data_IF_638145026202
#
_entry.id   IF_638145026202
#
_cell.length_a   1.000
_cell.length_b   1.000
_cell.length_c   1.000
_cell.angle_alpha   90.00
_cell.angle_beta   90.00
_cell.angle_gamma   90.00
#
_symmetry.space_group_name_H-M   'P 1'
#
loop_
_entity.id
_entity.type
_entity.pdbx_description
1 polymer ?
#
# COMPACT_ATOMS: atom_id res chain seq x y z
N UNK A 1 12.08 -6.45 0.75
CA UNK A 1 12.36 -6.67 -0.72
C UNK A 1 12.58 -7.60 -1.44
N UNK A 2 12.17 -9.23 -0.83
CA UNK A 2 11.94 -10.29 -1.19
C UNK A 2 10.84 -10.53 -2.00
N UNK A 3 9.78 -9.92 -1.60
CA UNK A 3 8.15 -10.52 -2.34
C UNK A 3 8.41 -9.57 -3.84
N UNK A 4 8.69 -8.46 -3.95
CA UNK A 4 9.05 -7.85 -4.89
C UNK A 4 9.92 -8.56 -5.92
N UNK A 5 11.18 -9.64 -5.65
CA UNK A 5 11.84 -10.65 -6.35
C UNK A 5 11.01 -11.18 -6.87
N UNK A 6 10.53 -12.17 -5.33
CA UNK A 6 9.67 -13.07 -6.07
C UNK A 6 8.20 -12.17 -6.99
N UNK A 7 8.31 -11.60 -7.30
CA UNK A 7 6.81 -11.17 -8.46
C UNK A 7 5.66 -10.91 -7.68
N UNK A 8 5.73 -11.12 -6.50
CA UNK A 8 4.04 -10.99 -5.25
C UNK A 8 3.56 -9.44 -5.86
N UNK A 9 4.55 -8.50 -6.03
CA UNK A 9 3.84 -6.69 -6.17
C UNK A 9 5.30 -5.89 -6.33
N UNK A 10 4.61 -4.88 -6.21
CA UNK A 10 5.45 -3.18 -6.31
C UNK A 10 5.02 -2.44 -5.10
N UNK A 11 5.86 -2.12 -4.93
CA UNK A 11 6.29 -0.99 -3.85
C UNK A 11 5.55 0.21 -3.62
N UNK A 12 4.92 0.39 -2.59
CA UNK A 12 3.99 1.80 -2.58
C UNK A 12 4.40 2.75 -1.52
N UNK A 13 3.93 4.19 -2.16
CA UNK A 13 4.15 5.21 -1.26
C UNK A 13 4.59 4.83 0.61
N UNK A 14 3.41 4.29 0.67
CA UNK A 14 3.52 3.95 2.36
C UNK A 14 3.84 3.04 2.60
N UNK A 15 5.47 2.66 2.02
CA UNK A 15 6.04 1.68 2.64
C UNK A 15 5.96 0.24 2.62
N UNK A 16 4.92 -0.28 1.90
CA UNK A 16 4.20 -1.64 2.10
C UNK A 16 4.45 -2.12 0.05
N UNK A 17 4.47 -3.32 0.13
CA UNK A 17 3.90 -4.20 -1.14
C UNK A 17 2.81 -4.07 -1.69
N UNK A 18 2.25 -4.04 -2.64
CA UNK A 18 1.03 -4.23 -3.05
C UNK A 18 1.10 -5.04 -3.98
N UNK A 19 -0.16 -5.43 -4.15
CA UNK A 19 0.25 -6.76 -4.98
C UNK A 19 -1.33 -6.49 -6.09
N UNK A 20 -1.30 -7.33 -6.91
CA UNK A 20 -2.56 -7.54 -7.90
C UNK A 20 -4.09 -7.47 -7.58
N UNK A 21 -4.01 -8.93 -6.39
CA UNK A 21 -4.86 -9.67 -6.16
C UNK A 21 -5.28 -8.83 -5.10
N UNK A 22 -4.85 -8.22 -4.17
CA UNK A 22 -5.11 -7.75 -2.88
C UNK A 22 -4.78 -6.53 -2.30
N UNK A 23 -4.01 -5.63 -3.39
CA UNK A 23 -3.58 -4.43 -2.85
C UNK A 23 -2.71 -4.37 -1.61
N UNK A 24 -2.75 -3.50 -0.88
CA UNK A 24 -1.86 -3.33 -0.07
C UNK A 24 -2.09 -4.56 1.21
N UNK A 25 -3.58 -5.30 1.39
CA UNK A 25 -3.88 -5.82 2.60
C UNK A 25 -3.77 -6.93 2.49
N UNK A 26 -2.36 -7.76 2.31
CA UNK A 26 -1.38 -9.11 2.58
C UNK A 26 -0.03 -8.70 3.83
N UNK A 27 -0.47 -9.58 4.41
CA UNK A 27 1.13 -9.85 5.62
C UNK A 27 2.15 -11.22 4.48
N UNK A 28 3.14 -10.88 4.79
CA UNK A 28 4.39 -11.14 4.27
C UNK A 28 5.18 -12.31 5.00
N UNK A 29 5.20 -13.59 4.73
CA UNK A 29 5.90 -14.51 5.28
C UNK A 29 7.15 -15.11 4.50
N UNK A 30 8.35 -16.04 4.89
CA UNK A 30 9.07 -16.22 4.14
C UNK A 30 10.15 -17.49 4.55
N UNK A 31 10.19 -17.99 3.76
CA UNK A 31 11.02 -19.67 4.55
C UNK A 31 12.06 -19.67 3.32
N UNK A 32 13.56 -19.83 4.04
CA UNK A 32 14.72 -20.20 3.05
C UNK A 32 14.86 -21.68 3.46
N UNK A 33 14.67 -22.23 1.86
CA UNK A 33 15.59 -23.13 1.54
C UNK A 33 16.57 -23.62 0.47
N UNK A 34 17.55 -24.46 0.56
CA UNK A 34 18.46 -24.73 -0.47
C UNK A 34 17.48 -25.45 -1.32
N UNK A 35 16.01 -26.28 -1.46
CA UNK A 35 15.91 -26.74 -2.76
C UNK A 35 16.06 -25.98 -3.91
N UNK A 36 16.51 -26.73 -4.61
CA UNK A 36 16.52 -26.31 -6.13
C UNK A 36 14.68 -26.12 -6.86
N UNK A 37 14.96 -24.46 -7.05
CA UNK A 37 13.42 -23.94 -7.66
C UNK A 37 13.37 -22.67 -8.73
N UNK A 38 12.59 -23.44 -9.42
CA UNK A 38 12.59 -21.85 -10.48
C UNK A 38 12.25 -20.86 -9.53
N UNK A 39 12.63 -20.06 -10.16
CA UNK A 39 12.56 -18.21 -9.87
C UNK A 39 11.83 -17.31 -10.50
N UNK A 40 10.94 -17.10 -9.63
CA UNK A 40 10.13 -15.96 -10.57
C UNK A 40 10.68 -14.33 -10.80
N UNK A 41 10.00 -13.41 -11.28
CA UNK A 41 10.42 -12.60 -12.16
C UNK A 41 9.47 -11.38 -11.41
N UNK A 42 10.26 -10.40 -10.99
CA UNK A 42 9.35 -8.75 -10.11
C UNK A 42 8.15 -8.70 -11.48
N UNK A 43 6.96 -8.14 -10.74
CA UNK A 43 6.32 -8.01 -11.75
C UNK A 43 6.14 -6.21 -11.72
N UNK A 44 5.41 -5.75 -13.21
CA UNK A 44 5.50 -3.96 -13.31
C UNK A 44 3.78 -4.08 -13.09
N UNK A 45 2.94 -2.88 -12.80
CA UNK A 45 1.85 -3.02 -13.26
C UNK A 45 1.48 -1.15 -12.79
N UNK A 46 2.66 -0.37 -12.41
CA UNK A 46 2.39 0.94 -12.39
C UNK A 46 1.91 1.75 -11.15
N UNK A 47 2.55 0.63 -10.33
CA UNK A 47 2.40 1.01 -8.88
C UNK A 47 3.12 2.26 -8.19
N UNK A 48 3.89 2.49 -9.03
CA UNK A 48 5.47 3.51 -8.83
C UNK A 48 4.04 4.35 -9.26
N UNK A 49 4.27 5.00 -10.08
CA UNK A 49 3.68 5.94 -11.26
C UNK A 49 2.39 6.62 -10.89
N UNK A 50 1.44 5.95 -10.50
CA UNK A 50 0.51 6.02 -9.87
C UNK A 50 0.21 6.46 -8.08
N UNK A 51 1.93 6.00 -7.17
CA UNK A 51 1.83 6.61 -6.10
C UNK A 51 2.72 8.11 -6.40
N UNK A 52 3.20 8.34 -7.86
CA UNK A 52 4.30 9.87 -8.19
C UNK A 52 3.25 10.72 -7.83
N UNK A 53 1.50 10.44 -8.08
CA UNK A 53 0.73 11.23 -7.94
C UNK A 53 -0.79 11.09 -7.06
N UNK A 54 -0.51 9.86 -6.54
CA UNK A 54 -0.96 9.88 -5.31
C UNK A 54 -0.60 10.34 -4.39
N UNK A 55 -1.47 10.83 -3.57
CA UNK A 55 -1.14 11.14 -1.86
C UNK A 55 -1.85 10.85 -0.82
N UNK A 56 -2.79 9.72 -1.13
CA UNK A 56 -3.91 9.28 -0.38
C UNK A 56 -3.47 9.09 1.02
N UNK A 57 -2.31 7.79 1.35
CA UNK A 57 -1.99 7.60 2.43
C UNK A 57 -0.76 8.59 2.94
N UNK A 58 -0.27 9.32 2.44
CA UNK A 58 0.42 10.37 3.19
C UNK A 58 -0.92 11.27 3.98
N UNK A 59 -1.63 11.94 3.15
CA UNK A 59 -2.64 13.07 3.63
C UNK A 59 -3.20 12.36 4.68
N UNK A 60 -4.04 10.88 4.90
CA UNK A 60 -4.72 10.83 5.63
C UNK A 60 -3.46 9.61 6.40
N UNK A 61 -2.45 9.56 6.69
CA UNK A 61 -1.46 9.55 7.70
C UNK A 61 -1.52 10.05 9.27
N UNK A 62 -2.14 10.57 10.51
CA UNK A 62 -2.41 10.97 11.74
C UNK A 62 -1.41 11.21 12.24
N UNK A 63 -0.20 10.20 12.14
CA UNK A 63 1.23 10.57 12.42
C UNK A 63 2.27 11.40 11.83
N UNK A 64 1.96 11.86 10.69
CA UNK A 64 2.73 12.65 9.38
C UNK A 64 3.87 11.26 8.89
N UNK A 65 4.16 10.00 9.13
CA UNK A 65 4.91 9.39 8.79
C UNK A 65 5.50 8.99 7.83
N UNK A 66 4.34 9.30 6.36
CA UNK A 66 5.03 8.87 5.00
C UNK A 66 5.21 10.34 4.33
N UNK A 67 6.22 10.11 3.73
CA UNK A 67 7.02 10.88 2.83
C UNK A 67 6.09 11.40 1.76
N UNK A 68 5.68 12.51 1.57
CA UNK A 68 5.09 13.46 0.33
C UNK A 68 6.13 13.29 -0.94
N UNK A 69 7.28 13.66 -1.20
CA UNK A 69 8.49 14.24 -1.94
C UNK A 69 8.41 12.72 -2.79
N UNK A 70 9.29 13.06 -3.99
CA UNK A 70 10.01 11.67 -4.56
C UNK A 70 10.31 10.90 -4.02
N UNK A 71 11.09 9.92 -4.25
CA UNK A 71 11.64 8.58 -3.55
C UNK A 71 13.25 9.20 -3.56
N UNK A 72 13.69 9.27 -2.50
CA UNK A 72 15.03 9.74 -2.24
C UNK A 72 16.04 8.44 -1.36
N UNK A 73 17.14 8.90 -0.90
CA UNK A 73 18.17 8.42 0.21
C UNK A 73 18.10 8.20 1.19
N UNK A 74 17.00 9.49 1.43
CA UNK A 74 16.39 9.81 3.63
C UNK A 74 16.32 8.70 4.35
N UNK A 75 17.24 9.03 5.29
CA UNK A 75 16.87 8.25 6.71
C UNK A 75 16.77 8.90 8.15
N UNK A 76 14.89 8.81 8.84
CA UNK A 76 14.59 9.48 9.18
C UNK A 76 14.93 8.68 11.11
N UNK A 77 15.68 7.47 10.69
CA UNK A 77 15.87 7.06 12.28
C UNK A 77 16.77 5.98 11.99
N UNK A 78 17.45 5.37 12.63
CA UNK A 78 17.72 3.77 12.91
C UNK A 78 17.12 2.20 12.47
N UNK A 79 15.59 2.54 12.25
CA UNK A 79 14.91 1.45 11.78
C UNK A 79 14.57 1.82 10.00
N UNK A 80 15.09 2.46 9.67
CA UNK A 80 15.40 2.67 8.35
C UNK A 80 16.66 2.25 7.70
N UNK A 81 16.99 1.61 6.44
CA UNK A 81 17.75 0.86 5.33
C UNK A 81 18.06 1.95 4.96
N UNK A 82 19.36 2.37 4.97
CA UNK A 82 20.40 3.24 4.37
C UNK A 82 21.09 2.44 2.67
N UNK A 83 21.31 3.55 2.01
CA UNK A 83 21.88 3.36 0.58
C UNK A 83 20.88 2.88 -0.56
N UNK A 84 19.39 3.22 0.05
CA UNK A 84 18.32 2.83 -1.02
C UNK A 84 17.60 3.66 -1.29
N UNK A 85 17.45 4.02 -2.78
CA UNK A 85 16.33 5.25 -3.34
C UNK A 85 14.98 4.45 -3.01
N UNK A 86 14.12 5.26 -2.22
CA UNK A 86 12.89 4.88 -2.09
C UNK A 86 11.79 6.10 -1.03
N UNK A 87 10.47 5.82 -1.04
CA UNK A 87 9.71 6.72 -0.24
C UNK A 87 10.26 5.73 1.36
N UNK A 88 10.75 6.32 2.24
CA UNK A 88 11.10 6.00 3.60
C UNK A 88 9.82 6.65 4.78
N UNK A 89 9.32 5.25 4.82
CA UNK A 89 8.65 6.41 6.18
C UNK A 89 9.66 6.28 7.92
N UNK A 90 8.81 7.52 8.26
CA UNK A 90 9.22 7.29 9.34
C UNK A 90 8.79 6.62 10.55
N UNK A 91 9.28 5.53 10.61
CA UNK A 91 8.84 4.32 11.09
C UNK A 91 8.43 5.01 13.03
N UNK A 92 9.71 5.67 13.88
CA UNK A 92 9.25 6.10 15.00
C UNK A 92 7.68 6.98 14.89
N UNK A 93 7.71 7.55 14.32
CA UNK A 93 6.48 8.32 14.64
C UNK A 93 5.12 7.61 14.19
N UNK A 94 5.51 6.67 13.34
CA UNK A 94 4.47 5.77 12.62
C UNK A 94 4.02 4.82 14.49
N UNK A 95 4.91 4.18 15.09
CA UNK A 95 5.19 3.23 16.23
C UNK A 95 4.53 3.99 16.78
N UNK A 96 5.19 5.44 17.47
CA UNK A 96 4.65 6.20 18.40
C UNK A 96 3.06 6.43 18.62
N UNK A 97 2.42 6.22 17.40
CA UNK A 97 1.04 6.52 17.32
C UNK A 97 0.21 5.27 17.48
N UNK A 98 0.77 4.12 16.88
CA UNK A 98 0.56 2.50 17.57
C UNK A 98 0.61 2.09 19.19
N UNK A 99 1.64 2.81 19.31
CA UNK A 99 2.00 2.66 21.23
C UNK A 99 0.87 3.77 22.08
N UNK A 100 0.35 4.64 21.25
CA UNK A 100 -0.69 6.00 22.01
C UNK A 100 -2.06 5.69 21.76
N UNK A 101 -2.17 4.64 20.77
CA UNK A 101 -3.28 4.14 20.55
C UNK A 101 -3.88 2.41 21.40
N UNK A 102 -2.72 2.13 21.82
CA UNK A 102 -2.98 0.84 22.30
C UNK A 102 -3.18 -0.33 21.33
N UNK A 103 -2.75 -0.20 19.63
CA UNK A 103 -3.41 -1.00 18.73
C UNK A 103 -2.52 -0.96 17.73
N UNK A 104 -2.91 -1.78 16.51
CA UNK A 104 -2.22 -1.38 15.12
C UNK A 104 -3.31 -0.02 14.83
N UNK A 105 -2.69 0.96 13.50
CA UNK A 105 -3.17 1.86 12.95
C UNK A 105 -3.68 1.27 11.48
N UNK A 106 -2.83 0.68 10.67
CA UNK A 106 -3.54 0.42 9.32
C UNK A 106 -4.16 1.61 8.34
N UNK A 107 -4.37 2.95 8.77
CA UNK A 107 -5.14 3.91 8.00
C UNK A 107 -4.48 3.56 6.30
N UNK A 108 -3.30 4.09 6.44
CA UNK A 108 -2.75 3.89 5.14
C UNK A 108 -2.83 2.81 4.24
N UNK A 109 -3.44 1.60 4.76
CA UNK A 109 -3.82 0.57 3.95
C UNK A 109 -5.59 0.64 3.78
N UNK A 110 -6.19 1.11 4.60
CA UNK A 110 -7.76 1.16 4.06
C UNK A 110 -7.71 2.36 3.26
N UNK A 111 -7.12 3.36 3.43
CA UNK A 111 -6.94 4.63 2.28
C UNK A 111 -6.24 4.39 0.65
N UNK A 112 -5.52 3.23 0.57
CA UNK A 112 -5.11 3.07 -0.60
C UNK A 112 -5.84 2.85 -1.49
N UNK A 113 -5.79 3.65 -2.53
CA UNK A 113 -6.86 3.21 -4.38
C UNK A 113 -6.83 1.52 -4.21
N UNK A 114 -5.46 1.11 -4.11
CA UNK A 114 -5.21 0.02 -4.62
C UNK A 114 -5.57 -0.82 -3.63
N UNK A 115 -6.53 -0.90 -2.03
CA UNK A 115 -7.07 -1.49 -1.78
C UNK A 115 -8.47 -1.91 -2.26
N UNK A 116 -8.83 -2.92 -2.81
CA UNK A 116 -10.04 -3.46 -3.60
C UNK A 116 -10.14 -4.41 -3.91
N UNK A 117 -12.07 -5.20 -3.21
CA UNK A 117 -11.96 -6.28 -4.05
C UNK A 117 -11.83 -6.80 -5.29
N UNK A 118 -11.21 -7.55 -5.70
CA UNK A 118 -10.41 -7.78 -6.91
C UNK A 118 -11.79 -8.69 -7.74
N UNK A 119 -12.44 -9.54 -7.03
CA UNK A 119 -13.39 -10.49 -7.37
C UNK A 119 -14.79 -9.40 -8.45
N UNK A 120 -14.64 -8.19 -8.40
CA UNK A 120 -15.28 -7.18 -8.84
C UNK A 120 -14.70 -6.88 -10.01
N UNK A 121 -15.16 -6.77 -11.20
CA UNK A 121 -14.45 -6.26 -12.80
C UNK A 121 -14.31 -5.24 -12.64
N UNK A 122 -14.96 -4.08 -11.73
CA UNK A 122 -14.77 -2.51 -12.25
C UNK A 122 -13.48 -2.66 -10.99
N UNK A 123 -13.08 -3.11 -10.14
CA UNK A 123 -11.53 -3.00 -9.55
C UNK A 123 -10.41 -3.17 -10.29
N UNK A 124 -11.10 -4.71 -11.33
CA UNK A 124 -10.12 -5.11 -12.33
C UNK A 124 -9.62 -4.15 -13.36
N UNK A 125 -10.84 -3.63 -14.02
CA UNK A 125 -10.63 -2.31 -15.00
C UNK A 125 -9.93 -1.00 -14.23
N UNK A 126 -10.11 -0.89 -12.88
CA UNK A 126 -9.33 0.11 -12.45
C UNK A 126 -8.28 -0.04 -12.06
N UNK A 127 -7.65 -1.05 -11.75
CA UNK A 127 -6.02 -1.33 -11.74
C UNK A 127 -5.38 -1.29 -13.11
N UNK A 128 -6.26 -1.80 -14.71
CA UNK A 128 -5.75 -1.45 -15.35
C UNK A 128 -5.67 0.01 -15.83
N UNK A 129 -6.57 0.79 -15.47
CA UNK A 129 -6.53 2.27 -15.73
C UNK A 129 -5.37 2.94 -15.32
N UNK A 130 -5.34 2.71 -13.94
CA UNK A 130 -4.42 3.18 -12.67
C UNK A 130 -2.61 2.93 -13.58
N UNK A 131 -2.69 1.54 -13.84
CA UNK A 131 -1.61 1.09 -14.70
C UNK A 131 -1.09 2.06 -15.56
N UNK A 132 -1.57 2.76 -16.43
CA UNK A 132 -1.62 3.47 -17.86
C UNK A 132 -2.05 5.15 -17.75
N UNK A 133 -1.64 5.54 -18.99
CA UNK A 133 -1.89 7.19 -18.94
C UNK A 133 -3.18 7.33 -18.52
N UNK A 134 -4.21 6.56 -18.12
CA UNK A 134 -5.54 7.39 -17.36
C UNK A 134 -5.35 7.26 -15.63
N UNK A 135 -4.23 7.01 -15.31
CA UNK A 135 -4.10 7.18 -13.74
C UNK A 135 -5.02 8.29 -13.19
N UNK A 136 -4.85 9.74 -13.96
CA UNK A 136 -5.55 10.60 -12.83
C UNK A 136 -6.81 10.64 -13.03
N UNK A 137 -7.70 9.83 -13.93
CA UNK A 137 -8.67 9.44 -14.11
C UNK A 137 -9.12 8.31 -13.09
N UNK A 138 -8.46 7.52 -13.27
CA UNK A 138 -8.78 6.25 -12.03
C UNK A 138 -8.79 6.63 -10.92
N UNK A 139 -8.02 7.64 -10.17
CA UNK A 139 -8.29 8.37 -8.72
C UNK A 139 -8.93 9.55 -8.98
N UNK A 140 -9.44 10.15 -9.64
CA UNK A 140 -10.31 10.78 -9.55
C UNK A 140 -11.75 10.12 -9.21
N UNK A 141 -12.05 9.22 -10.42
CA UNK A 141 -13.47 7.94 -9.66
C UNK A 141 -13.03 7.72 -8.28
N UNK A 142 -12.11 7.77 -7.85
CA UNK A 142 -11.90 7.03 -6.34
C UNK A 142 -12.29 8.01 -5.48
N UNK A 143 -11.85 8.91 -5.68
CA UNK A 143 -12.48 10.52 -4.60
C UNK A 143 -13.67 10.95 -5.04
N UNK A 144 -14.63 10.78 -6.44
CA UNK A 144 -15.82 11.21 -6.42
C UNK A 144 -16.56 9.96 -5.44
N UNK A 145 -16.40 8.67 -5.92
CA UNK A 145 -16.92 7.33 -4.88
C UNK A 145 -16.76 7.48 -3.65
N UNK A 146 -16.12 7.64 -2.89
CA UNK A 146 -15.81 8.05 -1.52
C UNK A 146 -15.22 6.86 -1.28
N UNK A 147 -14.01 6.07 -1.66
CA UNK A 147 -13.41 5.15 -1.57
C UNK A 147 -12.59 5.34 -0.15
N UNK A 148 -12.59 4.12 0.71
CA UNK A 148 -11.84 4.27 1.73
C UNK A 148 -12.11 5.23 3.15
N UNK A 149 -13.23 5.45 3.12
CA UNK A 149 -14.14 6.17 4.38
C UNK A 149 -13.90 4.91 5.28
N UNK A 150 -14.38 5.51 6.63
CA UNK A 150 -14.05 5.20 7.52
C UNK A 150 -15.68 4.57 8.35
N UNK A 151 -15.88 2.79 8.04
CA UNK A 151 -17.07 2.32 8.74
C UNK A 151 -16.98 2.30 10.09
N UNK A 152 -18.30 2.36 10.38
CA UNK A 152 -18.30 2.46 12.18
C UNK A 152 -18.31 1.02 12.43
N UNK A 153 -17.54 0.50 13.39
CA UNK A 153 -17.79 -0.44 14.17
C UNK A 153 -19.01 -1.26 14.16
N UNK A 154 -20.17 -1.05 14.45
CA UNK A 154 -21.40 -1.45 14.53
C UNK A 154 -21.67 -2.02 13.13
N UNK A 155 -21.42 -1.08 12.38
CA UNK A 155 -22.05 -1.55 10.72
C UNK A 155 -21.02 -2.47 10.43
N UNK A 156 -19.75 -2.81 10.68
CA UNK A 156 -18.99 -3.49 10.26
C UNK A 156 -19.50 -5.23 10.88
N UNK A 157 -19.43 -5.11 12.04
CA UNK A 157 -19.70 -6.23 12.79
C UNK A 157 -20.99 -7.14 12.34
N UNK A 158 -22.07 -5.73 11.89
CA UNK A 158 -23.30 -6.40 11.63
C UNK A 158 -23.51 -7.22 10.21
N UNK A 159 -22.76 -6.85 9.47
CA UNK A 159 -22.64 -7.39 7.88
C UNK A 159 -22.21 -8.67 7.73
N UNK A 160 -22.95 -9.26 6.84
CA UNK A 160 -22.47 -10.86 6.64
C UNK A 160 -21.26 -11.14 6.07
N UNK A 161 -20.20 -11.57 6.89
CA UNK A 161 -18.75 -11.67 6.44
C UNK A 161 -18.05 -10.68 6.37
N UNK A 162 -18.02 -9.61 7.30
CA UNK A 162 -17.60 -8.01 6.94
C UNK A 162 -17.38 -7.71 5.73
N UNK A 163 -17.45 -6.13 6.18
CA UNK A 163 -17.44 -5.57 4.71
C UNK A 163 -16.53 -5.34 3.07
#
# INVERSE_FOLDING_TARGET
PLAIKAGLGEYGRHGLLITREYGPRVRLGKIFTDMPLAHDRPVRFGVKETCDICRACTNACPAKAIDDGEPSTVVHNRSNIQGIRKWTTDAEKCFRFWANQNTDCSICIRVCPYNRDYRDRWSRVWRRMAGTRLRRLALWLDRIGGRGERLKPSRWWAAPGGA
#
